data_IF_841249614187
#
_entry.id   IF_841249614187
#
_cell.length_a   1.000
_cell.length_b   1.000
_cell.length_c   1.000
_cell.angle_alpha   90.00
_cell.angle_beta   90.00
_cell.angle_gamma   90.00
#
_symmetry.space_group_name_H-M   'P 1'
#
loop_
_entity.id
_entity.type
_entity.pdbx_description
1 polymer ?
#
# COMPACT_ATOMS: atom_id res chain seq x y z
N UNK A 1 1.20 13.06 -10.30
CA UNK A 1 1.02 11.54 -9.78
C UNK A 1 0.01 10.84 -10.72
N UNK A 2 0.94 10.49 -11.21
CA UNK A 2 -0.05 8.92 -12.12
C UNK A 2 -1.04 8.04 -10.92
N UNK A 3 -1.94 7.87 -11.49
CA UNK A 3 -3.58 8.00 -10.36
C UNK A 3 -2.95 6.34 -9.42
N UNK A 4 -2.70 6.41 -8.67
CA UNK A 4 -3.07 5.12 -7.94
C UNK A 4 -4.70 4.99 -7.74
N UNK A 5 -5.23 3.71 -8.09
CA UNK A 5 -6.58 4.00 -7.78
C UNK A 5 -7.02 3.88 -6.50
N UNK A 6 -7.81 4.88 -6.22
CA UNK A 6 -8.21 5.87 -5.13
C UNK A 6 -9.67 5.04 -4.18
N UNK A 7 -10.25 4.46 -5.16
CA UNK A 7 -11.08 3.37 -4.32
C UNK A 7 -11.49 1.64 -5.49
N UNK A 8 -11.91 0.51 -4.20
CA UNK A 8 -12.21 -0.43 -5.11
C UNK A 8 -12.72 -0.66 -5.46
N UNK A 9 -13.87 0.21 -6.31
CA UNK A 9 -14.77 -0.14 -7.78
C UNK A 9 -13.43 0.45 -9.12
N UNK A 10 -12.66 1.29 -8.74
CA UNK A 10 -11.45 1.49 -10.07
C UNK A 10 -10.67 0.15 -9.85
N UNK A 11 -10.40 -0.57 -9.01
CA UNK A 11 -9.68 -1.49 -8.76
C UNK A 11 -10.45 -2.91 -9.07
N UNK A 12 -11.50 -3.16 -8.98
CA UNK A 12 -12.71 -4.34 -9.45
C UNK A 12 -12.55 -4.05 -11.07
N UNK A 13 -12.77 -2.88 -11.42
CA UNK A 13 -12.89 -2.25 -13.06
C UNK A 13 -11.55 -3.18 -14.15
N UNK A 14 -10.52 -2.16 -13.02
CA UNK A 14 -8.89 -3.28 -13.63
C UNK A 14 -8.69 -4.53 -13.91
N UNK A 15 -9.05 -5.35 -12.67
CA UNK A 15 -9.43 -6.57 -12.26
C UNK A 15 -9.98 -7.37 -13.55
N UNK A 16 -10.75 -6.66 -14.09
CA UNK A 16 -11.72 -6.90 -15.12
C UNK A 16 -11.37 -6.85 -16.36
N UNK A 17 -10.25 -6.14 -16.58
CA UNK A 17 -9.75 -5.99 -17.69
C UNK A 17 -8.75 -6.70 -17.99
N UNK A 18 -7.72 -6.85 -16.77
CA UNK A 18 -6.75 -7.41 -16.95
C UNK A 18 -7.35 -9.21 -16.76
N UNK A 19 -8.12 -9.74 -16.54
CA UNK A 19 -8.80 -10.99 -16.65
C UNK A 19 -9.14 -11.59 -18.25
N UNK A 20 -9.83 -10.09 -18.56
CA UNK A 20 -10.24 -10.42 -19.78
C UNK A 20 -9.03 -10.55 -20.87
N UNK A 21 -7.53 -10.08 -20.04
CA UNK A 21 -6.26 -10.38 -21.12
C UNK A 21 -5.78 -11.57 -21.01
N UNK A 22 -6.48 -12.10 -19.85
CA UNK A 22 -5.80 -13.61 -19.90
C UNK A 22 -4.74 -13.71 -18.53
N UNK A 23 -4.65 -12.38 -17.95
CA UNK A 23 -4.38 -12.33 -16.70
C UNK A 23 -4.93 -13.11 -15.09
N UNK A 24 -3.94 -13.95 -14.64
CA UNK A 24 -4.63 -14.34 -13.44
C UNK A 24 -4.31 -13.65 -11.98
N UNK A 25 -5.43 -12.26 -11.89
CA UNK A 25 -5.31 -11.65 -11.11
C UNK A 25 -6.48 -11.72 -10.48
N UNK A 26 -6.27 -11.22 -9.10
CA UNK A 26 -7.64 -11.36 -8.29
C UNK A 26 -7.69 -9.68 -7.72
N UNK A 27 -8.91 -9.11 -7.27
CA UNK A 27 -9.60 -8.51 -6.31
C UNK A 27 -8.06 -7.75 -5.35
N UNK A 28 -8.11 -8.65 -4.40
CA UNK A 28 -6.78 -8.67 -3.19
C UNK A 28 -5.51 -9.12 -4.05
N UNK A 29 -4.94 -9.36 -4.91
CA UNK A 29 -3.61 -9.38 -5.33
C UNK A 29 -3.29 -7.38 -5.54
N UNK A 30 -4.31 -6.91 -6.44
CA UNK A 30 -4.19 -5.58 -6.62
C UNK A 30 -4.78 -4.64 -5.82
N UNK A 31 -5.00 -4.75 -4.48
CA UNK A 31 -5.14 -4.14 -3.14
C UNK A 31 -3.92 -4.35 -2.64
N UNK A 32 -3.29 -4.78 -2.30
CA UNK A 32 -2.07 -5.62 -1.63
C UNK A 32 -0.87 -4.68 -2.63
N UNK A 33 -0.54 -5.10 -4.09
CA UNK A 33 0.19 -4.09 -5.47
C UNK A 33 -0.32 -2.47 -5.57
N UNK A 34 -1.36 -2.27 -5.42
CA UNK A 34 -1.67 -0.70 -5.45
C UNK A 34 -1.67 -0.40 -3.82
N UNK A 35 -1.38 -0.84 -2.60
CA UNK A 35 -1.21 -0.41 -1.32
C UNK A 35 0.36 0.03 -1.02
N UNK A 36 0.99 -1.27 -1.55
CA UNK A 36 2.30 -1.23 -1.27
C UNK A 36 2.95 -0.29 -2.11
N UNK A 37 2.42 -0.17 -3.78
CA UNK A 37 2.46 1.62 -4.42
C UNK A 37 2.31 2.50 -4.13
N UNK A 38 1.26 2.52 -3.58
CA UNK A 38 1.14 3.99 -2.67
C UNK A 38 1.91 4.45 -1.32
N UNK A 39 1.92 3.49 -0.67
CA UNK A 39 3.09 3.51 0.37
C UNK A 39 4.46 3.99 0.24
N UNK A 40 4.89 3.38 -1.19
CA UNK A 40 6.03 3.34 -1.18
C UNK A 40 6.13 5.22 -1.84
N UNK A 41 5.56 5.71 -2.59
CA UNK A 41 5.34 6.66 -3.00
C UNK A 41 5.00 7.91 -2.05
N UNK A 42 4.18 7.53 -0.98
CA UNK A 42 4.41 8.18 0.78
C UNK A 42 5.48 8.80 0.94
N UNK A 43 6.51 7.17 1.30
CA UNK A 43 7.54 7.41 1.66
C UNK A 43 9.16 8.09 1.15
N UNK A 44 8.60 8.15 -0.13
CA UNK A 44 9.82 9.03 -1.03
C UNK A 44 9.31 10.08 -1.46
N UNK A 45 7.89 10.78 -1.30
CA UNK A 45 7.57 12.11 -1.29
C UNK A 45 8.12 12.28 0.26
N UNK A 46 7.48 11.69 1.17
CA UNK A 46 8.50 12.51 2.95
C UNK A 46 9.76 12.33 2.91
N UNK A 47 10.25 11.21 2.33
CA UNK A 47 11.80 11.24 2.59
C UNK A 47 12.65 12.38 1.23
N UNK A 48 11.74 13.18 0.61
CA UNK A 48 12.46 13.84 -0.75
C UNK A 48 13.23 13.24 -1.39
N UNK A 49 13.01 11.70 -1.94
CA UNK A 49 13.63 10.60 -2.58
C UNK A 49 13.69 9.31 -2.43
N UNK A 50 13.87 8.56 -3.38
CA UNK A 50 13.48 7.25 -2.87
C UNK A 50 14.59 6.33 -1.90
N UNK A 51 15.01 6.62 -0.65
CA UNK A 51 16.00 5.87 0.07
C UNK A 51 15.86 4.75 0.51
N UNK A 52 14.43 4.36 1.06
CA UNK A 52 13.71 3.62 1.58
C UNK A 52 12.90 2.43 0.44
N UNK A 53 12.45 1.48 1.45
CA UNK A 53 11.74 0.10 0.41
C UNK A 53 10.93 0.14 1.30
N UNK A 54 9.29 -0.06 0.78
CA UNK A 54 7.88 -0.74 1.17
C UNK A 54 8.05 -2.14 0.77
N UNK A 55 7.95 -2.91 1.65
CA UNK A 55 6.80 -4.26 1.67
C UNK A 55 6.27 -4.62 2.44
N UNK A 56 5.40 -6.12 1.56
CA UNK A 56 4.50 -6.36 2.78
C UNK A 56 5.24 -7.50 3.85
N UNK A 57 4.61 -7.62 4.88
CA UNK A 57 5.32 -8.71 5.79
C UNK A 57 4.82 -10.40 5.81
N UNK A 58 5.46 -10.66 5.82
CA UNK A 58 5.58 -12.68 5.54
C UNK A 58 4.04 -12.73 5.56
N UNK A 59 3.07 -12.42 6.37
CA UNK A 59 1.99 -12.71 6.46
C UNK A 59 1.14 -12.18 5.59
N UNK A 60 1.33 -10.83 5.00
CA UNK A 60 0.68 -9.96 4.26
C UNK A 60 0.29 -8.74 4.56
N UNK A 61 0.26 -8.91 5.75
CA UNK A 61 -0.80 -8.28 6.90
C UNK A 61 -0.18 -6.58 7.32
N UNK A 62 0.74 -6.05 7.55
CA UNK A 62 1.72 -5.00 7.51
C UNK A 62 2.39 -4.92 6.43
N UNK A 63 2.51 -3.53 6.19
CA UNK A 63 3.38 -2.74 5.69
C UNK A 63 4.62 -2.67 5.97
N UNK A 64 5.84 -2.53 6.21
CA UNK A 64 7.06 -2.50 6.27
C UNK A 64 7.70 -1.31 5.67
N UNK A 65 8.20 -0.44 6.11
CA UNK A 65 9.20 0.49 5.73
C UNK A 65 10.81 0.22 5.85
N UNK A 66 11.59 -0.40 5.44
CA UNK A 66 13.14 -0.43 5.23
C UNK A 66 14.19 0.16 4.34
N UNK A 67 15.43 0.10 5.21
CA UNK A 67 16.54 1.33 5.21
C UNK A 67 17.22 0.51 4.36
N UNK A 68 18.18 0.75 3.61
CA UNK A 68 19.19 -0.19 2.66
C UNK A 68 19.72 -1.53 3.18
N UNK A 69 19.57 -1.74 4.43
CA UNK A 69 20.40 -2.61 5.00
C UNK A 69 19.25 -3.69 5.51
N UNK A 70 18.55 -3.60 4.93
CA UNK A 70 16.83 -4.34 5.34
C UNK A 70 16.88 -4.34 6.39
N UNK A 71 17.13 -3.39 7.69
CA UNK A 71 16.57 -2.82 8.80
C UNK A 71 14.78 -2.59 8.78
N UNK A 72 14.13 -3.01 9.25
CA UNK A 72 12.90 -2.07 9.88
C UNK A 72 12.84 -0.82 10.54
N UNK A 73 12.59 0.03 9.87
CA UNK A 73 12.34 1.56 10.55
C UNK A 73 11.07 1.89 10.81
N UNK A 74 10.23 1.08 10.42
CA UNK A 74 8.97 1.00 10.91
C UNK A 74 7.82 0.05 10.00
N UNK A 75 6.08 0.27 10.42
CA UNK A 75 5.43 -1.01 9.92
C UNK A 75 3.80 0.24 10.18
N UNK A 76 3.13 0.47 8.77
CA UNK A 76 1.92 0.52 8.55
C UNK A 76 0.74 -0.35 9.10
N UNK A 77 0.46 -0.21 10.22
CA UNK A 77 -0.50 -2.03 10.64
C UNK A 77 -2.12 -1.45 10.20
N UNK A 78 -3.06 -2.38 9.34
CA UNK A 78 -4.52 -1.90 9.01
C UNK A 78 -5.18 -1.40 10.69
N UNK A 79 -6.09 -0.60 10.35
CA UNK A 79 -7.18 -0.13 11.79
C UNK A 79 -7.80 -1.25 11.93
N UNK A 80 -8.65 -1.62 11.06
CA UNK A 80 -9.26 -3.47 11.32
C UNK A 80 -8.93 -4.48 11.07
N UNK A 81 -9.64 -5.42 10.79
CA UNK A 81 -8.83 -7.13 10.80
C UNK A 81 -7.80 -6.88 9.75
N UNK A 82 -7.93 -5.95 8.65
CA UNK A 82 -7.19 -6.12 7.38
C UNK A 82 -7.30 -5.01 6.54
N UNK A 83 -5.97 -4.66 5.84
CA UNK A 83 -6.19 -3.71 4.82
C UNK A 83 -7.41 -4.19 3.76
N UNK A 84 -7.38 -5.31 3.47
CA UNK A 84 -8.65 -5.62 2.66
C UNK A 84 -10.06 -5.03 2.95
N UNK A 85 -10.20 -5.31 4.56
CA UNK A 85 -11.22 -5.00 4.82
C UNK A 85 -11.74 -3.34 4.95
N UNK A 86 -10.43 -3.13 5.50
CA UNK A 86 -10.16 -1.49 5.79
C UNK A 86 -10.60 -0.84 4.38
N UNK A 87 -10.12 -0.94 3.44
CA UNK A 87 -9.96 -0.45 2.28
C UNK A 87 -11.44 -0.71 1.24
N UNK A 88 -12.15 -1.61 1.98
CA UNK A 88 -13.57 -1.68 1.31
C UNK A 88 -14.51 -0.89 2.23
N UNK A 89 -14.40 -0.89 3.41
CA UNK A 89 -15.00 0.01 4.31
C UNK A 89 -15.06 1.25 3.77
N UNK A 90 -13.75 2.33 4.13
CA UNK A 90 -13.19 3.08 3.91
C UNK A 90 -11.95 4.00 3.38
N UNK A 91 -11.40 4.13 2.16
CA UNK A 91 -10.40 3.82 1.09
C UNK A 91 -9.76 5.33 1.52
N UNK A 92 -10.17 5.73 2.21
CA UNK A 92 -8.76 7.42 2.48
C UNK A 92 -9.04 7.21 3.97
N UNK A 93 -9.37 6.55 4.95
CA UNK A 93 -8.65 6.01 5.83
C UNK A 93 -7.44 5.10 5.74
N UNK A 94 -7.48 4.19 4.96
CA UNK A 94 -5.98 3.62 5.05
C UNK A 94 -5.29 4.38 4.49
N UNK A 95 -4.87 5.18 3.26
CA UNK A 95 -4.26 6.44 2.71
C UNK A 95 -3.60 7.39 4.00
N UNK A 96 -4.39 7.71 4.83
CA UNK A 96 -4.61 8.46 6.14
C UNK A 96 -3.86 7.77 6.96
N UNK A 97 -3.68 6.65 7.11
CA UNK A 97 -3.01 5.92 8.12
C UNK A 97 -1.84 5.23 7.47
N UNK A 98 -1.67 5.26 6.18
CA UNK A 98 -0.54 5.09 5.44
C UNK A 98 0.47 6.29 5.75
N UNK A 99 -0.28 7.24 5.12
CA UNK A 99 0.96 8.76 5.38
C UNK A 99 1.34 8.92 7.25
N UNK A 100 0.30 8.89 8.31
CA UNK A 100 0.86 8.31 9.47
C UNK A 100 2.10 7.85 10.13
N UNK A 101 2.01 6.41 9.62
CA UNK A 101 3.23 5.56 9.46
C UNK A 101 4.37 5.84 8.37
N UNK A 102 4.06 6.78 8.01
CA UNK A 102 5.41 7.06 7.20
C UNK A 102 6.28 8.12 7.56
N UNK A 103 4.94 9.21 8.58
CA UNK A 103 5.51 9.98 9.50
C UNK A 103 6.41 9.41 10.77
N UNK A 104 6.10 8.97 11.07
CA UNK A 104 6.29 7.94 12.29
C UNK A 104 7.41 7.07 12.21
N UNK A 105 8.03 6.42 10.57
CA UNK A 105 8.98 5.85 10.46
C UNK A 105 9.93 6.36 10.14
N UNK A 106 9.84 7.96 9.19
CA UNK A 106 10.83 8.55 9.05
C UNK A 106 11.27 9.62 10.27
N UNK A 107 10.24 9.33 10.86
CA UNK A 107 10.79 10.19 12.49
C UNK A 107 10.48 11.60 12.78
N UNK A 108 9.31 12.12 11.37
CA UNK A 108 9.14 13.64 11.21
C UNK A 108 7.80 13.81 12.06
#
# INVERSE_FOLDING_TARGET
>A
MDRLAETIDELRDQVIVMQAHGFDVTEDDLIKDTLKRGFQAIVDEQADGSYFTVRWDSDFHNLQVLNFDDSIMGEAKPNAKDYMEQFKQDSDSVWDNLNDAAVAALGR
#
